data_IF_606563637557
#
_entry.id   IF_606563637557
#
_cell.length_a   1.000
_cell.length_b   1.000
_cell.length_c   1.000
_cell.angle_alpha   90.00
_cell.angle_beta   90.00
_cell.angle_gamma   90.00
#
_symmetry.space_group_name_H-M   'P 1'
#
loop_
_entity.id
_entity.type
_entity.pdbx_description
1 polymer ?
#
# COMPACT_ATOMS: atom_id res chain seq x y z
N UNK A 1 21.79 -13.67 -4.02
CA UNK A 1 20.14 -12.77 -4.14
C UNK A 1 19.63 -13.84 -5.53
N UNK A 2 18.45 -14.40 -5.46
CA UNK A 2 17.92 -15.34 -6.87
C UNK A 2 17.62 -13.63 -7.19
N UNK A 3 17.24 -13.36 -8.61
CA UNK A 3 16.49 -12.21 -9.50
C UNK A 3 15.16 -12.32 -8.74
N UNK A 4 14.26 -13.70 -8.58
CA UNK A 4 13.01 -14.33 -8.71
C UNK A 4 12.81 -13.66 -7.53
N UNK A 5 13.85 -13.60 -6.32
CA UNK A 5 13.62 -13.31 -4.67
C UNK A 5 13.71 -11.73 -4.87
N UNK A 6 14.65 -11.15 -5.41
CA UNK A 6 14.23 -9.67 -5.37
C UNK A 6 12.95 -8.97 -6.21
N UNK A 7 12.69 -9.75 -7.48
CA UNK A 7 11.17 -9.34 -7.48
C UNK A 7 10.22 -9.43 -6.91
N UNK A 8 10.19 -10.84 -5.99
CA UNK A 8 8.87 -10.91 -5.24
C UNK A 8 9.06 -9.99 -3.97
N UNK A 9 10.19 -9.86 -3.55
CA UNK A 9 10.64 -8.95 -2.41
C UNK A 9 10.28 -7.26 -2.73
N UNK A 10 10.36 -6.64 -4.38
CA UNK A 10 9.99 -5.21 -5.61
C UNK A 10 8.28 -5.79 -4.91
N UNK A 11 7.63 -7.01 -5.66
CA UNK A 11 6.20 -6.81 -5.56
C UNK A 11 5.44 -6.54 -4.29
N UNK A 12 6.06 -7.34 -3.25
CA UNK A 12 5.36 -7.24 -1.79
C UNK A 12 5.35 -5.98 -1.26
N UNK A 13 6.55 -4.97 -1.94
CA UNK A 13 7.10 -3.86 -1.11
C UNK A 13 5.77 -2.99 -2.05
N UNK A 14 5.99 -3.04 -2.99
CA UNK A 14 4.86 -2.53 -4.57
C UNK A 14 3.27 -2.61 -3.89
N UNK A 15 2.91 -3.66 -3.04
CA UNK A 15 1.80 -4.11 -2.46
C UNK A 15 1.18 -3.07 -1.54
N UNK A 16 1.92 -2.97 -0.73
CA UNK A 16 1.78 -2.14 0.86
C UNK A 16 1.79 -0.49 0.10
N UNK A 17 0.63 -0.63 0.10
CA UNK A 17 0.24 1.10 0.50
C UNK A 17 0.73 2.24 1.03
N UNK A 18 1.91 2.31 1.73
CA UNK A 18 2.99 2.93 2.72
C UNK A 18 3.51 3.46 1.53
N UNK A 19 4.51 2.87 0.77
CA UNK A 19 5.59 4.11 -0.26
C UNK A 19 5.09 5.13 -0.60
N UNK A 20 6.04 5.98 -0.30
CA UNK A 20 5.70 7.38 -0.46
C UNK A 20 5.83 7.40 -2.53
N UNK A 21 6.04 8.74 -2.87
CA UNK A 21 5.67 8.80 -4.55
C UNK A 21 6.86 8.83 -4.99
N UNK A 22 8.07 8.45 -4.44
CA UNK A 22 9.44 8.38 -5.62
C UNK A 22 10.15 6.49 -5.02
N UNK A 23 9.18 5.93 -4.18
CA UNK A 23 10.14 4.51 -3.65
C UNK A 23 10.47 3.44 -4.83
N UNK A 24 9.71 3.12 -5.54
CA UNK A 24 9.79 2.09 -6.06
C UNK A 24 10.00 1.75 -7.64
N UNK A 25 12.02 1.86 -7.19
CA UNK A 25 12.64 1.56 -8.87
C UNK A 25 12.25 0.33 -9.54
N UNK A 26 11.39 0.88 -10.75
CA UNK A 26 11.30 -0.27 -11.82
C UNK A 26 12.32 -0.90 -12.78
N UNK A 27 14.07 -0.66 -11.67
CA UNK A 27 14.84 -1.51 -12.16
C UNK A 27 15.18 -2.89 -11.92
N UNK A 28 14.58 -4.14 -12.25
CA UNK A 28 15.14 -5.37 -12.39
C UNK A 28 15.61 -5.82 -13.04
N UNK A 29 16.91 -6.17 -12.52
CA UNK A 29 18.31 -7.07 -13.52
C UNK A 29 17.82 -8.22 -14.05
N UNK A 30 17.33 -7.81 -14.90
CA UNK A 30 16.77 -9.84 -15.39
C UNK A 30 17.87 -10.89 -16.10
N UNK A 31 18.34 -11.50 -16.01
CA UNK A 31 19.35 -12.20 -17.20
C UNK A 31 18.60 -12.63 -18.19
N UNK A 32 19.04 -12.00 -19.53
CA UNK A 32 18.12 -12.50 -20.69
C UNK A 32 18.55 -13.59 -21.03
N UNK A 33 18.90 -14.67 -20.70
CA UNK A 33 19.39 -15.55 -21.18
C UNK A 33 18.35 -16.99 -20.75
N UNK A 34 17.64 -16.73 -19.60
CA UNK A 34 16.47 -17.63 -19.04
C UNK A 34 15.25 -17.31 -20.01
N UNK A 35 14.86 -18.16 -20.20
CA UNK A 35 13.74 -18.73 -21.18
C UNK A 35 12.34 -18.09 -20.58
N UNK A 36 12.33 -17.67 -19.06
CA UNK A 36 10.83 -17.27 -18.54
C UNK A 36 11.36 -15.87 -18.50
N UNK A 37 12.60 -15.08 -18.54
CA UNK A 37 13.16 -13.89 -18.25
C UNK A 37 12.43 -12.55 -18.91
N UNK A 38 11.14 -12.85 -20.28
CA UNK A 38 10.41 -12.15 -21.17
C UNK A 38 9.09 -11.83 -20.08
N UNK A 39 9.00 -13.03 -19.29
CA UNK A 39 7.43 -13.22 -18.93
C UNK A 39 7.21 -12.68 -17.62
N UNK A 40 8.90 -12.82 -16.85
CA UNK A 40 8.57 -12.08 -15.79
C UNK A 40 9.29 -10.49 -16.04
N UNK A 41 9.89 -10.05 -16.99
CA UNK A 41 9.73 -8.39 -17.43
C UNK A 41 8.83 -7.57 -17.44
N UNK A 42 7.24 -8.67 -18.21
CA UNK A 42 6.20 -8.57 -18.29
C UNK A 42 5.28 -8.23 -17.20
N UNK A 43 5.45 -9.06 -16.30
CA UNK A 43 4.58 -8.84 -15.56
C UNK A 43 5.29 -7.54 -14.39
N UNK A 44 6.66 -7.67 -14.24
CA UNK A 44 7.04 -6.58 -13.80
C UNK A 44 6.64 -4.76 -14.18
N UNK A 45 6.94 -4.81 -15.33
CA UNK A 45 6.04 -3.70 -16.28
C UNK A 45 4.75 -3.68 -16.04
N UNK A 46 3.51 -4.31 -16.00
CA UNK A 46 2.65 -4.60 -16.05
C UNK A 46 1.89 -4.14 -14.49
N UNK A 47 2.71 -4.38 -13.77
CA UNK A 47 2.97 -4.14 -12.28
C UNK A 47 2.85 -2.45 -12.15
N UNK A 48 4.29 -1.88 -12.94
CA UNK A 48 4.38 -0.50 -12.47
C UNK A 48 3.34 0.20 -13.40
N UNK A 49 3.02 0.06 -14.22
CA UNK A 49 2.23 0.99 -15.01
C UNK A 49 0.72 1.32 -14.14
N UNK A 50 0.05 -0.41 -13.80
CA UNK A 50 -1.17 -0.13 -13.04
C UNK A 50 -0.88 0.82 -11.45
N UNK A 51 0.53 0.44 -10.93
CA UNK A 51 0.93 1.58 -10.00
C UNK A 51 1.09 3.01 -10.27
N UNK A 52 1.16 3.29 -11.66
CA UNK A 52 1.35 4.64 -12.19
C UNK A 52 0.04 5.08 -12.32
N UNK A 53 -1.14 4.57 -12.85
CA UNK A 53 -2.41 4.84 -12.90
C UNK A 53 -3.07 4.88 -12.02
N UNK A 54 -2.71 4.01 -10.33
CA UNK A 54 -3.06 4.28 -8.96
C UNK A 54 -2.27 5.85 -8.68
N UNK A 55 -1.12 5.79 -8.49
CA UNK A 55 -0.91 7.37 -8.09
C UNK A 55 -1.74 8.53 -8.90
N UNK A 56 -1.86 8.42 -9.78
CA UNK A 56 -2.90 9.95 -11.01
C UNK A 56 -4.44 9.86 -9.87
N UNK A 57 -4.92 8.79 -9.43
CA UNK A 57 -5.95 8.93 -9.17
C UNK A 57 -6.06 8.92 -7.38
N UNK A 58 -4.78 9.66 -6.69
CA UNK A 58 -4.73 10.01 -5.87
C UNK A 58 -4.34 8.50 -4.99
N UNK A 59 -3.62 8.35 -3.69
CA UNK A 59 -3.64 7.64 -2.56
C UNK A 59 -5.27 7.32 -2.00
N UNK A 60 -5.50 6.06 -2.46
CA UNK A 60 -6.99 5.62 -2.12
C UNK A 60 -6.88 5.30 -0.44
N UNK A 61 -7.54 6.41 0.36
CA UNK A 61 -7.91 6.28 1.31
C UNK A 61 -7.00 5.51 2.73
N UNK A 62 -5.77 6.09 3.40
CA UNK A 62 -5.83 5.97 4.49
C UNK A 62 -4.61 7.04 5.16
N UNK A 63 -3.54 7.18 4.29
CA UNK A 63 -2.93 8.18 4.62
C UNK A 63 -2.93 9.47 4.51
N UNK A 64 -3.81 10.07 3.48
CA UNK A 64 -4.15 11.34 3.34
C UNK A 64 -5.23 11.56 4.89
N UNK A 65 -6.46 10.83 5.04
CA UNK A 65 -6.80 11.15 6.40
C UNK A 65 -6.12 11.34 7.12
N UNK A 66 -4.90 10.44 7.41
CA UNK A 66 -4.05 10.11 8.96
C UNK A 66 -2.88 11.94 8.41
N UNK A 67 -2.25 11.60 7.23
CA UNK A 67 -1.86 13.48 7.10
C UNK A 67 -2.59 14.01 7.39
N UNK A 68 -4.14 14.85 7.06
CA UNK A 68 -4.69 15.42 7.06
C UNK A 68 -4.93 15.67 9.11
N UNK A 69 -5.41 14.13 9.69
CA UNK A 69 -5.59 14.50 11.07
C UNK A 69 -4.45 14.94 11.70
N UNK A 70 -3.32 14.60 11.32
CA UNK A 70 -2.09 15.01 11.99
C UNK A 70 -1.69 16.57 12.05
N UNK A 71 -2.23 16.79 11.01
CA UNK A 71 -1.90 18.60 10.66
C UNK A 71 -2.74 19.56 11.47
N UNK A 72 -4.21 18.62 11.79
CA UNK A 72 -4.76 19.27 12.30
C UNK A 72 -5.12 19.10 14.09
N UNK A 73 -4.32 17.89 14.32
CA UNK A 73 -3.85 17.67 15.62
C UNK A 73 -2.88 18.67 16.24
N UNK A 74 -1.91 18.86 15.28
CA UNK A 74 -1.11 19.62 15.29
C UNK A 74 -1.44 21.28 15.79
N UNK A 75 -2.30 21.86 14.64
CA UNK A 75 -2.64 22.95 15.37
C UNK A 75 -3.89 22.88 16.19
N UNK A 76 -4.60 22.06 16.21
CA UNK A 76 -5.02 22.22 17.68
C UNK A 76 -4.31 22.14 19.19
N UNK A 77 -2.91 21.31 19.25
CA UNK A 77 -2.43 21.54 19.69
C UNK A 77 -1.89 23.07 20.38
N UNK A 78 -1.31 23.49 19.27
CA UNK A 78 -0.61 24.86 18.96
C UNK A 78 -1.67 25.60 19.93
N UNK A 79 -2.62 25.58 19.27
CA UNK A 79 -3.75 26.61 19.73
C UNK A 79 -4.51 26.17 21.47
N UNK A 80 -4.27 25.14 22.11
CA UNK A 80 -4.25 24.78 23.13
C UNK A 80 -3.33 24.65 24.26
N UNK A 81 -1.95 25.02 23.94
CA UNK A 81 -0.63 25.65 24.09
C UNK A 81 -0.65 27.17 24.31
N UNK A 82 -1.38 27.84 23.53
CA UNK A 82 -1.51 29.11 22.96
C UNK A 82 -2.62 29.91 24.01
N UNK A 83 -3.54 29.34 24.39
CA UNK A 83 -4.93 29.12 24.70
C UNK A 83 -4.93 30.49 25.88
N UNK A 84 -5.36 31.28 26.02
CA UNK A 84 -6.02 32.46 27.31
C UNK A 84 -7.02 32.86 27.15
N UNK A 85 -7.38 32.79 28.65
CA UNK A 85 -9.01 33.06 28.89
C UNK A 85 -9.31 34.28 28.96
N UNK A 86 -10.49 35.06 28.24
CA UNK A 86 -10.99 34.75 27.87
C UNK A 86 -10.37 34.86 25.96
N UNK A 87 -10.84 33.48 25.42
CA UNK A 87 -10.62 32.85 24.20
C UNK A 87 -10.79 33.82 22.84
N UNK A 88 -9.66 34.37 22.33
CA UNK A 88 -10.19 35.58 20.92
C UNK A 88 -11.30 35.13 20.16
N UNK A 89 -12.45 35.51 19.57
CA UNK A 89 -13.39 34.68 19.12
C UNK A 89 -13.00 34.00 17.64
N UNK A 90 -12.42 35.13 17.38
CA UNK A 90 -11.90 34.20 15.89
C UNK A 90 -11.10 32.95 16.01
N UNK A 91 -10.10 32.88 16.55
CA UNK A 91 -9.57 31.67 17.18
C UNK A 91 -10.40 30.47 17.77
N UNK A 92 -11.47 30.90 18.86
CA UNK A 92 -12.16 29.84 19.11
C UNK A 92 -13.15 29.31 18.08
N UNK A 93 -13.46 30.24 16.84
CA UNK A 93 -14.31 29.56 15.65
C UNK A 93 -13.58 29.04 14.82
N UNK A 94 -11.99 29.05 14.55
CA UNK A 94 -11.42 28.01 13.97
C UNK A 94 -11.01 26.87 14.44
N UNK A 95 -10.79 27.06 16.06
CA UNK A 95 -10.83 25.54 16.63
C UNK A 95 -12.09 24.95 16.38
N UNK A 96 -12.77 25.32 16.89
CA UNK A 96 -13.83 24.17 17.10
C UNK A 96 -14.62 24.06 15.48
N UNK A 97 -14.07 24.95 14.22
CA UNK A 97 -13.88 24.10 12.77
C UNK A 97 -12.59 22.90 12.40
N UNK A 98 -11.80 23.44 13.24
CA UNK A 98 -11.22 22.22 12.86
C UNK A 98 -10.90 20.86 13.73
N UNK A 99 -11.60 21.02 14.70
CA UNK A 99 -12.35 20.02 15.94
C UNK A 99 -13.64 19.04 15.11
N UNK A 100 -14.07 19.87 14.12
CA UNK A 100 -15.91 18.85 13.41
C UNK A 100 -14.59 18.66 12.28
N UNK A 101 -13.93 18.70 11.71
CA UNK A 101 -13.19 18.24 10.38
C UNK A 101 -12.63 17.16 11.45
N UNK A 102 -11.33 17.00 11.89
CA UNK A 102 -10.90 15.83 12.80
C UNK A 102 -11.96 14.90 13.09
N UNK A 103 -13.31 15.10 13.40
CA UNK A 103 -14.44 14.31 14.10
C UNK A 103 -14.87 13.72 12.56
N UNK A 104 -15.18 14.17 11.32
CA UNK A 104 -15.47 13.97 10.21
C UNK A 104 -14.13 13.02 9.97
N UNK A 105 -13.13 13.45 9.98
CA UNK A 105 -12.26 12.50 9.32
C UNK A 105 -12.01 10.92 9.94
N UNK A 106 -12.52 11.03 11.47
CA UNK A 106 -12.17 10.12 12.43
C UNK A 106 -13.49 9.06 12.03
N UNK A 107 -14.63 9.79 12.07
CA UNK A 107 -15.92 8.65 11.11
C UNK A 107 -15.70 8.41 10.19
N UNK A 108 -15.20 9.22 8.80
CA UNK A 108 -14.24 8.04 7.27
C UNK A 108 -13.59 7.65 7.76
N UNK A 109 -12.50 7.15 8.73
CA UNK A 109 -11.59 6.31 9.10
C UNK A 109 -12.43 5.33 9.76
N UNK A 110 -13.23 5.18 10.82
CA UNK A 110 -13.56 4.45 11.65
C UNK A 110 -15.04 3.41 10.38
N UNK A 111 -15.41 4.45 9.41
CA UNK A 111 -16.53 3.47 8.23
C UNK A 111 -15.30 2.73 7.25
N UNK A 112 -14.26 3.39 6.95
CA UNK A 112 -13.79 2.83 5.76
C UNK A 112 -12.58 1.59 6.42
N UNK A 113 -12.28 1.43 7.53
CA UNK A 113 -11.08 0.29 8.19
C UNK A 113 -11.69 -0.70 8.29
N UNK A 114 -12.65 -1.17 8.54
CA UNK A 114 -13.44 -2.41 8.25
C UNK A 114 -13.26 -3.14 6.75
N UNK A 115 -14.27 -2.53 5.60
CA UNK A 115 -13.67 -2.72 4.25
C UNK A 115 -12.20 -2.60 4.20
N UNK A 116 -11.35 -2.16 4.51
CA UNK A 116 -9.86 -2.07 4.41
C UNK A 116 -9.61 -3.32 4.85
N UNK A 117 -9.64 -3.66 6.03
CA UNK A 117 -9.37 -4.80 6.49
C UNK A 117 -9.98 -5.97 5.96
N UNK A 118 -10.93 -6.13 5.62
CA UNK A 118 -11.43 -7.13 4.69
C UNK A 118 -10.95 -7.53 3.59
N UNK A 119 -10.77 -6.12 2.57
CA UNK A 119 -9.73 -6.56 1.67
C UNK A 119 -8.12 -7.10 1.58
N UNK A 120 -7.20 -6.97 2.74
CA UNK A 120 -6.19 -6.86 3.10
C UNK A 120 -6.64 -8.59 3.13
N UNK A 121 -7.28 -9.01 4.01
CA UNK A 121 -7.03 -10.17 4.29
C UNK A 121 -8.14 -10.90 2.87
N UNK A 122 -8.67 -10.64 2.23
CA UNK A 122 -8.76 -11.45 0.29
C UNK A 122 -8.05 -11.46 0.25
N UNK A 123 -6.71 -10.41 -0.44
CA UNK A 123 -5.32 -10.57 -0.45
C UNK A 123 -4.68 -11.61 -0.01
N UNK A 124 -4.40 -11.18 1.39
CA UNK A 124 -4.02 -12.29 2.13
C UNK A 124 -4.44 -14.05 1.52
N UNK A 125 -5.98 -13.98 1.60
CA UNK A 125 -5.74 -14.99 1.13
C UNK A 125 -5.51 -15.55 -0.26
N UNK A 126 -5.91 -14.75 -0.95
CA UNK A 126 -5.46 -15.02 -2.39
C UNK A 126 -3.81 -15.84 -2.86
N UNK A 127 -3.16 -14.60 -2.04
CA UNK A 127 -1.74 -15.09 -1.76
C UNK A 127 -1.15 -16.50 -1.64
N UNK A 128 -2.23 -16.85 -0.04
CA UNK A 128 -1.52 -18.11 0.12
C UNK A 128 -2.12 -18.85 -0.85
N UNK A 129 -3.50 -19.06 -1.55
CA UNK A 129 -3.77 -20.41 -2.21
C UNK A 129 -2.93 -20.23 -3.21
N UNK A 130 -2.52 -18.79 -4.02
CA UNK A 130 -1.64 -19.26 -5.13
C UNK A 130 -0.07 -19.88 -5.17
N UNK A 131 0.07 -19.53 -3.71
CA UNK A 131 1.44 -20.03 -3.59
C UNK A 131 1.36 -21.47 -3.27
N UNK A 132 0.16 -22.01 -2.48
CA UNK A 132 -0.79 -23.32 -2.76
C UNK A 132 -0.52 -23.75 -4.14
N UNK A 133 -1.19 -23.51 -4.74
CA UNK A 133 -1.23 -23.85 -6.56
C UNK A 133 -0.06 -24.46 -7.07
N UNK A 134 1.22 -22.66 -6.81
CA UNK A 134 1.92 -23.05 -7.35
C UNK A 134 3.35 -24.38 -7.17
N UNK A 135 2.97 -24.28 -6.01
CA UNK A 135 3.76 -25.50 -5.34
C UNK A 135 3.76 -27.03 -5.49
N UNK A 136 1.89 -27.02 -5.77
CA UNK A 136 1.15 -28.48 -6.39
C UNK A 136 1.68 -28.33 -7.56
N UNK A 137 1.90 -27.72 -8.63
CA UNK A 137 2.35 -27.04 -10.18
C UNK A 137 4.31 -27.82 -10.11
N UNK A 138 4.49 -27.64 -9.06
CA UNK A 138 6.13 -27.85 -9.19
C UNK A 138 6.66 -28.93 -8.51
N UNK A 139 5.64 -29.44 -8.04
CA UNK A 139 5.53 -30.82 -7.18
C UNK A 139 5.51 -32.09 -8.38
N UNK A 140 4.62 -31.40 -9.35
CA UNK A 140 4.01 -32.05 -10.83
C UNK A 140 5.47 -32.25 -11.85
N UNK A 141 5.58 -30.90 -12.37
CA UNK A 141 6.73 -31.09 -12.66
C UNK A 141 7.58 -31.76 -12.56
N UNK A 142 8.17 -31.55 -11.39
CA UNK A 142 9.50 -32.78 -10.66
C UNK A 142 9.46 -34.25 -11.08
N UNK A 143 8.41 -34.71 -10.89
CA UNK A 143 7.95 -35.83 -11.35
C UNK A 143 7.54 -36.26 -12.80
N UNK A 144 7.25 -35.38 -13.80
CA UNK A 144 7.37 -35.49 -14.86
C UNK A 144 8.85 -35.75 -15.42
N UNK A 145 9.88 -34.72 -14.66
CA UNK A 145 10.62 -34.44 -15.65
C UNK A 145 12.14 -35.47 -14.59
N UNK A 146 11.75 -36.43 -13.60
CA UNK A 146 12.55 -37.70 -13.66
C UNK A 146 12.50 -38.62 -14.65
N UNK A 147 13.72 -39.24 -14.75
CA UNK A 147 13.74 -40.11 -15.81
C UNK A 147 13.45 -41.47 -15.67
N UNK A 148 12.43 -42.01 -16.46
CA UNK A 148 11.21 -43.44 -16.38
C UNK A 148 13.06 -44.19 -15.91
N UNK A 149 13.29 -45.01 -15.38
CA UNK A 149 14.33 -45.97 -15.04
C UNK A 149 13.59 -47.31 -15.83
#
# INVERSE_FOLDING_TARGET
>A
MSTVTVFVMWVLTAAVPCQERAGLANHLPVPKHLNWAQSLVGIHEKIGDEWKKKEKKGSAGLMEEMTRMEKLGHSLIEFADGFHYPAEKEAAESAAAQVAEMAEICRRMEEELVPLQQQIREVFHRIVRSRAEILEVLEQAGKLSAPVV
#
